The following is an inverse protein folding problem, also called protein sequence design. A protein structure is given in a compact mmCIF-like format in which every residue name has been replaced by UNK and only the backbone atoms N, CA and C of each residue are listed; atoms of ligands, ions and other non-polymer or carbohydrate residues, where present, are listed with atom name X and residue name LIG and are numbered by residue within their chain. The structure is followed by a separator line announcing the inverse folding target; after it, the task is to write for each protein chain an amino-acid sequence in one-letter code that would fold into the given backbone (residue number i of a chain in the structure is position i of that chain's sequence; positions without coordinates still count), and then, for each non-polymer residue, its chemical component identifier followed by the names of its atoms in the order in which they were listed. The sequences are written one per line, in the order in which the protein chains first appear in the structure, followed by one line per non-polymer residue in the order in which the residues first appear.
data_IF_062493501990
#
_entry.id   IF_062493501990
#
_cell.length_a   1.000
_cell.length_b   1.000
_cell.length_c   1.000
_cell.angle_alpha   90.00
_cell.angle_beta   90.00
_cell.angle_gamma   90.00
#
_symmetry.space_group_name_H-M   'P 1'
#
loop_
_entity.id
_entity.type
_entity.pdbx_description
1 polymer ?
#
# COMPACT_ATOMS: atom_id res chain seq x y z
N UNK A 1 36.13 -17.66 -69.00
CA UNK A 1 35.13 -16.76 -68.47
C UNK A 1 34.82 -17.83 -67.49
N UNK A 2 34.73 -17.14 -66.29
CA UNK A 2 34.63 -17.43 -64.96
C UNK A 2 33.83 -16.79 -64.32
N UNK A 3 32.42 -17.60 -64.10
CA UNK A 3 31.43 -17.13 -63.51
C UNK A 3 31.43 -17.29 -61.82
N UNK A 4 31.22 -15.85 -61.43
CA UNK A 4 31.46 -15.78 -59.96
C UNK A 4 30.10 -16.44 -59.50
N UNK A 5 29.64 -17.04 -58.69
CA UNK A 5 28.17 -17.42 -57.89
C UNK A 5 28.06 -16.16 -56.28
N UNK A 6 27.36 -15.38 -56.48
CA UNK A 6 27.66 -14.92 -55.06
C UNK A 6 25.91 -15.45 -54.66
N UNK A 7 26.58 -16.39 -53.46
CA UNK A 7 25.80 -16.92 -52.47
C UNK A 7 25.02 -15.64 -51.48
N UNK A 8 23.74 -15.31 -51.63
CA UNK A 8 23.03 -14.14 -50.54
C UNK A 8 22.69 -15.46 -49.33
N UNK A 9 23.55 -15.13 -48.18
CA UNK A 9 22.93 -15.64 -46.72
C UNK A 9 22.13 -14.55 -46.29
N UNK A 10 20.76 -15.12 -46.43
CA UNK A 10 19.55 -14.76 -45.73
C UNK A 10 19.68 -14.29 -44.19
N UNK A 11 20.31 -13.69 -43.43
CA UNK A 11 19.81 -14.00 -41.94
C UNK A 11 18.67 -13.31 -41.82
N UNK A 12 18.28 -14.46 -41.26
CA UNK A 12 16.80 -14.22 -40.38
C UNK A 12 17.05 -13.91 -39.10
N UNK A 13 17.07 -12.71 -38.73
CA UNK A 13 16.45 -11.97 -37.62
C UNK A 13 15.64 -12.31 -36.71
N UNK A 14 15.26 -13.65 -35.96
CA UNK A 14 14.30 -13.48 -35.26
C UNK A 14 14.83 -12.73 -33.98
N UNK A 15 13.32 -12.01 -34.54
CA UNK A 15 13.18 -10.87 -33.01
C UNK A 15 12.00 -11.90 -31.82
N UNK A 16 13.02 -12.44 -30.83
CA UNK A 16 12.12 -12.49 -29.82
C UNK A 16 11.99 -11.70 -28.90
N UNK A 17 10.52 -11.53 -29.19
CA UNK A 17 9.55 -10.77 -28.18
C UNK A 17 9.42 -11.43 -26.79
N UNK A 18 10.58 -10.90 -26.22
CA UNK A 18 10.17 -11.17 -24.75
C UNK A 18 9.00 -9.98 -24.26
N UNK A 19 7.68 -10.70 -24.51
CA UNK A 19 6.39 -10.41 -23.99
C UNK A 19 7.02 -10.22 -22.28
N UNK A 20 6.92 -9.20 -21.59
CA UNK A 20 7.28 -8.90 -20.36
C UNK A 20 5.50 -8.96 -19.89
N UNK A 21 5.58 -10.63 -19.68
CA UNK A 21 3.97 -10.53 -18.29
C UNK A 21 4.39 -9.35 -17.37
N UNK A 22 3.96 -7.97 -17.25
CA UNK A 22 3.84 -7.31 -16.33
C UNK A 22 3.26 -7.71 -15.39
N UNK A 23 3.25 -8.39 -14.36
CA UNK A 23 2.75 -9.17 -13.17
C UNK A 23 1.95 -8.03 -12.27
N UNK A 24 0.14 -7.84 -12.81
CA UNK A 24 0.01 -7.26 -12.22
C UNK A 24 -0.19 -6.89 -10.69
N UNK A 25 0.72 -5.91 -10.11
CA UNK A 25 1.00 -5.38 -8.82
C UNK A 25 0.12 -5.86 -7.85
N UNK A 26 -0.26 -6.22 -6.77
CA UNK A 26 -1.42 -6.40 -5.90
C UNK A 26 -1.22 -5.48 -4.79
N UNK A 27 -2.70 -4.89 -4.99
CA UNK A 27 -2.60 -3.43 -3.37
C UNK A 27 -2.22 -4.62 -2.12
N UNK A 28 -1.55 -3.55 -1.62
CA UNK A 28 -0.73 -4.08 -0.31
C UNK A 28 -2.10 -3.32 0.86
N UNK A 29 -2.67 -3.64 1.90
CA UNK A 29 -2.86 -3.12 2.68
C UNK A 29 -2.14 -3.03 4.44
N UNK A 30 -1.65 -2.31 5.04
CA UNK A 30 -0.75 -2.50 6.38
C UNK A 30 -1.88 -1.79 7.56
N UNK A 31 -2.07 -2.85 8.40
CA UNK A 31 -2.95 -2.51 9.45
C UNK A 31 -1.99 -2.74 10.73
N UNK A 32 -2.21 -0.88 11.12
CA UNK A 32 -1.23 -1.09 12.25
C UNK A 32 -1.74 -0.50 13.72
N UNK A 33 -1.47 -1.53 14.46
CA UNK A 33 -2.38 -1.23 15.95
C UNK A 33 -1.50 0.11 17.13
N UNK A 34 -2.23 1.04 16.81
CA UNK A 34 -1.33 1.90 17.87
C UNK A 34 -2.32 1.35 19.70
N UNK A 35 -1.78 1.13 20.43
CA UNK A 35 -1.78 1.06 21.90
C UNK A 35 -1.07 2.37 22.62
N UNK A 36 -2.06 2.94 23.36
CA UNK A 36 -1.18 3.82 24.21
C UNK A 36 -1.90 3.88 26.01
N UNK A 37 -1.93 4.55 26.37
CA UNK A 37 -3.16 4.77 27.66
C UNK A 37 -3.81 6.34 28.01
N UNK A 38 -4.34 6.19 28.97
CA UNK A 38 -5.37 7.62 29.05
C UNK A 38 -6.09 8.09 27.95
N UNK A 39 -6.45 6.60 27.24
CA UNK A 39 -7.26 7.61 25.77
C UNK A 39 -6.16 8.31 24.78
N UNK A 40 -4.83 8.21 24.50
CA UNK A 40 -3.84 8.64 24.19
C UNK A 40 -3.67 8.16 22.85
N UNK A 41 -4.40 6.68 22.17
CA UNK A 41 -4.38 6.94 21.05
C UNK A 41 -5.44 6.77 20.21
N UNK A 42 -6.55 7.46 20.89
CA UNK A 42 -7.92 8.04 20.02
C UNK A 42 -7.36 9.19 20.11
N UNK A 43 -6.64 9.95 21.08
CA UNK A 43 -6.36 11.70 20.75
C UNK A 43 -5.24 11.64 19.85
N UNK A 44 -4.83 10.90 19.19
CA UNK A 44 -3.42 10.68 18.52
C UNK A 44 -4.14 10.99 17.10
N UNK A 45 -5.60 9.95 16.83
CA UNK A 45 -6.12 9.58 15.62
C UNK A 45 -7.22 10.86 15.49
N UNK A 46 -7.59 11.80 16.34
CA UNK A 46 -8.43 12.39 16.24
C UNK A 46 -7.42 13.84 16.15
N UNK A 47 -6.02 14.08 16.69
CA UNK A 47 -5.57 15.15 16.03
C UNK A 47 -4.39 14.86 14.53
N UNK A 48 -4.17 13.44 14.37
CA UNK A 48 -4.26 13.65 12.63
C UNK A 48 -5.46 13.74 12.29
N UNK A 49 -6.65 13.28 11.99
CA UNK A 49 -7.28 14.08 11.56
C UNK A 49 -7.77 15.51 11.17
N UNK A 50 -7.86 15.89 12.75
CA UNK A 50 -7.92 18.12 12.72
C UNK A 50 -6.89 18.74 11.97
N UNK A 51 -5.60 18.21 12.01
CA UNK A 51 -4.52 18.37 11.54
C UNK A 51 -4.60 18.73 9.79
N UNK A 52 -5.37 17.88 9.23
CA UNK A 52 -6.12 17.31 7.62
C UNK A 52 -4.51 16.40 7.78
N UNK A 53 -3.77 16.31 8.02
CA UNK A 53 -2.98 15.08 7.80
C UNK A 53 -3.54 13.80 7.25
N UNK A 54 -4.37 13.48 7.52
CA UNK A 54 -5.17 12.05 6.85
C UNK A 54 -5.80 12.41 5.60
N UNK A 55 -6.18 13.84 5.24
CA UNK A 55 -6.86 14.03 4.35
C UNK A 55 -5.66 14.39 3.00
N UNK A 56 -4.40 14.69 3.99
CA UNK A 56 -3.41 14.96 2.85
C UNK A 56 -2.75 13.38 2.46
N UNK A 57 -2.87 12.30 2.93
CA UNK A 57 -2.43 11.04 2.79
C UNK A 57 -3.40 10.78 2.13
N UNK A 58 -4.54 10.31 2.33
CA UNK A 58 -5.55 10.07 1.52
C UNK A 58 -5.84 10.82 -0.37
N UNK A 59 -5.35 12.00 -0.54
CA UNK A 59 -4.78 12.44 -1.47
C UNK A 59 -3.49 12.11 -2.23
N UNK A 60 -2.60 11.31 -1.79
CA UNK A 60 -1.36 11.05 -2.46
C UNK A 60 -1.50 9.89 -3.76
N UNK A 61 -1.12 10.09 -4.47
CA UNK A 61 -1.10 8.95 -5.58
C UNK A 61 -0.57 7.34 -4.95
N UNK A 62 -2.00 6.55 -5.30
CA UNK A 62 -1.79 5.10 -4.90
C UNK A 62 -2.11 5.04 -3.48
N UNK A 63 -2.74 5.95 -2.71
CA UNK A 63 -3.20 5.74 -1.83
C UNK A 63 -4.69 4.83 -1.76
N UNK A 64 -5.24 3.60 -1.54
CA UNK A 64 -6.43 3.49 -1.55
C UNK A 64 -7.14 3.59 -0.50
N UNK A 65 -6.31 3.65 0.73
CA UNK A 65 -7.38 3.87 1.94
C UNK A 65 -6.78 4.03 3.20
N UNK A 66 -7.18 4.68 4.02
CA UNK A 66 -6.51 5.23 5.55
C UNK A 66 -7.68 5.62 6.62
N UNK A 67 -7.78 4.81 6.93
CA UNK A 67 -8.80 4.91 7.87
C UNK A 67 -8.65 4.43 9.30
N UNK A 68 -9.07 5.20 10.49
CA UNK A 68 -8.83 4.58 12.00
C UNK A 68 -10.17 3.39 12.57
N UNK A 69 -10.02 3.03 12.98
CA UNK A 69 -11.00 2.26 14.03
C UNK A 69 -10.78 2.18 15.45
N UNK A 70 -11.95 2.09 16.71
CA UNK A 70 -11.74 2.08 17.45
C UNK A 70 -11.83 0.64 17.86
N UNK A 71 -10.92 -0.20 18.76
CA UNK A 71 -11.73 -1.04 19.45
C UNK A 71 -12.74 -1.39 20.41
N UNK A 72 -13.81 -2.01 19.81
CA UNK A 72 -14.72 -2.31 21.12
C UNK A 72 -14.34 -3.25 22.34
N UNK A 73 -13.50 -4.07 22.12
CA UNK A 73 -12.79 -4.79 23.44
C UNK A 73 -11.57 -3.91 24.37
N UNK A 74 -11.04 -2.34 23.44
CA UNK A 74 -9.78 -1.99 24.07
C UNK A 74 -9.98 -0.90 23.58
N UNK A 75 -10.30 -0.12 24.56
CA UNK A 75 -10.42 1.34 24.44
C UNK A 75 -9.22 2.07 24.25
N UNK A 76 -8.17 1.32 24.40
CA UNK A 76 -6.56 1.96 24.25
C UNK A 76 -6.02 1.64 23.44
N UNK A 77 -6.63 1.13 21.94
CA UNK A 77 -6.24 0.76 20.96
C UNK A 77 -7.03 1.09 19.77
N UNK A 78 -6.12 1.80 18.89
CA UNK A 78 -6.57 2.30 17.34
C UNK A 78 -6.15 1.34 16.49
N UNK A 79 -7.02 0.99 15.67
CA UNK A 79 -6.60 -0.01 14.33
C UNK A 79 -6.70 1.60 13.46
N UNK A 80 -5.12 1.42 12.62
CA UNK A 80 -5.31 2.05 11.30
C UNK A 80 -5.37 1.18 9.86
N UNK A 81 -6.28 0.90 8.88
CA UNK A 81 -5.98 0.61 8.08
C UNK A 81 -5.61 1.19 6.92
N UNK A 82 -4.50 0.98 6.66
CA UNK A 82 -3.73 1.75 5.43
C UNK A 82 -3.40 0.96 4.27
N UNK A 83 -3.92 1.33 3.01
CA UNK A 83 -3.52 0.51 2.02
C UNK A 83 -3.23 1.15 0.74
N UNK A 84 -2.24 0.59 -0.38
CA UNK A 84 -1.48 0.93 -1.06
C UNK A 84 -2.13 0.41 -2.33
N UNK A 85 -1.78 1.15 -3.58
CA UNK A 85 -1.84 0.17 -5.53
C UNK A 85 -0.44 -0.45 -5.38
N UNK A 86 0.94 -0.26 -4.38
CA UNK A 86 1.72 -1.08 -4.98
C UNK A 86 2.95 -0.49 -3.73
N UNK A 87 3.86 -0.96 -4.00
CA UNK A 87 4.94 -1.04 -2.81
C UNK A 87 5.79 0.56 -3.40
N UNK A 88 5.54 0.72 -4.40
CA UNK A 88 6.36 2.36 -5.16
C UNK A 88 5.19 3.49 -4.37
N UNK A 89 4.36 3.26 -4.20
CA UNK A 89 3.19 4.26 -3.64
C UNK A 89 3.28 4.36 -2.12
N UNK A 90 3.38 3.21 -1.64
CA UNK A 90 4.19 3.19 -0.09
C UNK A 90 5.67 4.21 0.33
N UNK A 91 6.74 3.60 -0.27
CA UNK A 91 7.92 4.07 -0.60
C UNK A 91 7.78 5.38 -1.03
N UNK A 92 7.28 5.70 -1.58
CA UNK A 92 6.65 7.78 -1.82
C UNK A 92 6.37 8.22 -0.64
N UNK A 93 5.07 7.67 -0.03
CA UNK A 93 4.69 7.91 1.19
C UNK A 93 5.61 8.29 2.51
N UNK A 94 6.30 7.08 2.50
CA UNK A 94 7.95 7.06 3.59
C UNK A 94 8.52 8.19 3.08
N UNK A 95 8.78 8.65 1.85
CA UNK A 95 9.67 10.08 2.15
C UNK A 95 9.07 11.09 1.72
N UNK A 96 7.81 10.92 2.10
CA UNK A 96 7.61 12.59 2.30
C UNK A 96 7.49 13.53 4.39
N UNK A 97 7.47 14.59 4.14
CA UNK A 97 7.84 15.24 5.20
C UNK A 97 6.85 15.07 6.40
N UNK A 98 6.11 14.47 5.86
CA UNK A 98 4.34 14.35 6.43
C UNK A 98 4.97 13.02 7.87
N UNK A 99 5.58 12.13 7.35
CA UNK A 99 5.81 11.40 8.17
C UNK A 99 7.03 11.67 9.61
N UNK A 100 7.51 12.92 9.54
CA UNK A 100 8.11 13.06 10.73
C UNK A 100 7.06 13.71 11.57
N UNK A 101 6.46 13.97 11.03
CA UNK A 101 4.90 15.15 11.66
C UNK A 101 4.63 13.59 12.85
N UNK A 102 3.69 12.64 11.61
CA UNK A 102 3.39 11.21 12.41
C UNK A 102 4.19 10.58 13.39
N UNK A 103 5.28 10.87 13.20
CA UNK A 103 6.17 10.41 13.88
C UNK A 103 6.38 10.88 15.35
N UNK A 104 6.34 12.56 14.99
CA UNK A 104 6.08 13.61 16.61
C UNK A 104 4.86 13.13 17.31
N UNK A 105 4.18 12.81 16.63
CA UNK A 105 2.90 12.84 17.17
C UNK A 105 2.43 11.41 18.01
N UNK A 106 3.34 10.49 17.25
CA UNK A 106 3.27 9.01 17.92
C UNK A 106 4.04 9.57 19.41
N UNK A 107 5.20 9.61 19.23
CA UNK A 107 5.63 9.97 20.86
C UNK A 107 5.01 10.77 21.53
N UNK A 108 4.60 12.12 20.93
CA UNK A 108 3.66 13.41 21.83
C UNK A 108 2.75 12.18 23.07
N UNK A 109 2.05 11.24 22.22
CA UNK A 109 1.48 10.35 22.48
C UNK A 109 1.76 8.80 22.96
N UNK A 110 3.11 8.91 23.29
CA UNK A 110 3.33 7.56 23.98
C UNK A 110 2.76 6.23 23.41
N UNK A 111 2.95 6.25 22.01
CA UNK A 111 1.93 5.03 21.07
C UNK A 111 3.06 4.24 20.80
N UNK A 112 2.42 2.57 21.41
CA UNK A 112 3.09 1.28 21.05
C UNK A 112 2.76 1.14 19.65
N UNK A 113 3.04 -0.06 18.71
CA UNK A 113 2.52 0.13 17.54
C UNK A 113 3.26 -1.28 17.42
N UNK A 114 1.72 -2.46 16.94
CA UNK A 114 2.06 -3.43 16.06
C UNK A 114 1.36 -3.39 14.86
N UNK A 115 2.44 -4.08 13.22
CA UNK A 115 2.54 -3.55 12.30
C UNK A 115 1.96 -5.23 11.30
N UNK A 116 0.97 -5.43 10.90
CA UNK A 116 0.67 -6.68 10.07
C UNK A 116 0.70 -6.00 8.56
N UNK A 117 0.91 -6.74 7.75
CA UNK A 117 1.17 -6.23 6.05
C UNK A 117 0.33 -7.32 5.49
N UNK A 118 -0.54 -7.25 4.44
CA UNK A 118 -1.34 -8.37 3.84
C UNK A 118 -0.78 -7.51 2.25
N UNK A 119 -1.41 -8.80 1.56
CA UNK A 119 -1.75 -8.53 -0.24
C UNK A 119 -3.13 -8.64 -0.22
N UNK A 120 -3.80 -8.18 -1.38
CA UNK A 120 -5.30 -8.33 -1.31
C UNK A 120 -5.25 -9.40 -2.76
N UNK A 121 -6.55 -10.31 -1.99
CA UNK A 121 -6.66 -11.53 -3.05
C UNK A 121 -7.99 -11.35 -3.24
N UNK A 122 -8.54 -11.48 -4.35
CA UNK A 122 -9.99 -11.43 -4.93
C UNK A 122 -10.17 -12.86 -4.50
N UNK A 123 -11.69 -12.42 -3.71
CA UNK A 123 -12.50 -13.46 -2.94
C UNK A 123 -13.37 -14.42 -4.40
N UNK A 124 -13.32 -15.74 -3.83
CA UNK A 124 -13.70 -17.06 -4.44
C UNK A 124 -15.52 -16.42 -4.83
N UNK A 125 -15.73 -16.49 -6.07
CA UNK A 125 -17.35 -16.27 -6.47
C UNK A 125 -17.96 -17.61 -5.29
N UNK A 126 -17.51 -18.21 -4.86
CA UNK A 126 -17.98 -19.31 -4.34
C UNK A 126 -18.58 -19.03 -2.87
N UNK A 127 -17.66 -18.24 -2.26
CA UNK A 127 -18.23 -17.00 -1.12
C UNK A 127 -19.40 -16.05 -1.15
N UNK A 128 -19.41 -15.72 -2.39
CA UNK A 128 -20.87 -14.59 -2.83
C UNK A 128 -22.07 -14.91 -2.01
N UNK A 129 -22.36 -16.18 -1.72
CA UNK A 129 -23.57 -16.63 -0.58
C UNK A 129 -23.81 -16.63 0.43
N UNK A 130 -22.21 -15.47 1.13
CA UNK A 130 -22.30 -15.80 2.04
C UNK A 130 -22.55 -13.90 2.62
N UNK A 131 -22.53 -13.09 1.54
CA UNK A 131 -22.40 -12.47 1.56
C UNK A 131 -24.13 -11.70 1.53
N UNK A 132 -24.68 -10.59 2.33
CA UNK A 132 -25.74 -10.20 2.32
C UNK A 132 -25.50 -8.71 1.78
N UNK A 133 -26.34 -8.44 0.58
CA UNK A 133 -26.41 -7.25 -0.07
C UNK A 133 -27.76 -6.59 0.26
#
# INVERSE_FOLDING_TARGET
MKQIIITFLAIVLLSSCCGNKQEKEMPITVNIQYTGSNGNALKFAEEMIASGTVEAIRAEEGNLRYEYYQSLDDPETILLIDSWENQEAIDKHHATPMMETIAKLREKYDLHMKVERYTVEEMPETENQFIRK
#
